data_IF_828935790395
#
_entry.id   IF_828935790395
#
_cell.length_a   1.000
_cell.length_b   1.000
_cell.length_c   1.000
_cell.angle_alpha   90.00
_cell.angle_beta   90.00
_cell.angle_gamma   90.00
#
_symmetry.space_group_name_H-M   'P 1'
#
loop_
_entity.id
_entity.type
_entity.pdbx_description
1 polymer ?
#
# COMPACT_ATOMS: atom_id res chain seq x y z
N UNK A 1 8.73 2.97 -32.91
CA UNK A 1 8.35 4.26 -33.21
C UNK A 1 8.24 4.63 -31.57
N UNK A 2 8.83 6.00 -30.93
CA UNK A 2 8.81 6.27 -29.76
C UNK A 2 7.25 6.25 -28.98
N UNK A 3 6.07 6.06 -29.62
CA UNK A 3 4.77 6.19 -28.75
C UNK A 3 4.68 4.44 -28.79
N UNK A 4 5.27 3.63 -28.69
CA UNK A 4 5.42 1.81 -28.88
C UNK A 4 6.09 2.05 -27.51
N UNK A 5 6.79 2.82 -27.21
CA UNK A 5 7.99 2.76 -25.74
C UNK A 5 7.30 2.88 -24.62
N UNK A 6 6.02 3.32 -24.63
CA UNK A 6 5.03 4.12 -23.50
C UNK A 6 3.61 3.56 -23.52
N UNK A 7 2.82 2.99 -22.08
CA UNK A 7 1.28 2.61 -22.66
C UNK A 7 0.74 4.20 -22.44
N UNK A 8 -0.46 4.38 -23.52
CA UNK A 8 -1.29 5.21 -23.89
C UNK A 8 -2.31 5.49 -22.38
N UNK A 9 -2.36 4.74 -21.99
CA UNK A 9 -3.10 4.53 -20.95
C UNK A 9 -2.75 5.16 -19.84
N UNK A 10 -1.45 4.67 -19.24
CA UNK A 10 -0.97 4.94 -17.88
C UNK A 10 -0.36 6.94 -18.44
N UNK A 11 -0.29 7.25 -19.80
CA UNK A 11 -0.27 7.91 -19.73
C UNK A 11 -0.71 9.50 -20.21
N UNK A 12 -2.07 8.70 -20.26
CA UNK A 12 -3.09 9.63 -20.04
C UNK A 12 -3.86 9.77 -18.90
N UNK A 13 -3.51 8.66 -17.57
CA UNK A 13 -3.93 8.83 -16.68
C UNK A 13 -2.30 9.47 -15.55
N UNK A 14 -1.47 10.31 -16.35
CA UNK A 14 -0.56 10.86 -15.56
C UNK A 14 0.62 9.49 -14.94
N UNK A 15 0.40 8.18 -15.02
CA UNK A 15 0.95 7.33 -13.99
C UNK A 15 1.78 6.96 -14.37
N UNK A 16 3.32 7.36 -14.32
CA UNK A 16 4.64 7.55 -14.62
C UNK A 16 5.27 6.24 -14.35
N UNK A 17 5.12 5.78 -12.95
CA UNK A 17 5.02 3.81 -12.38
C UNK A 17 4.57 2.94 -13.65
N UNK A 18 3.60 3.03 -14.46
CA UNK A 18 2.94 2.30 -15.37
C UNK A 18 3.53 2.66 -16.48
N UNK A 19 3.96 3.97 -16.92
CA UNK A 19 4.20 4.53 -18.20
C UNK A 19 5.00 3.73 -19.05
N UNK A 20 6.22 2.69 -19.06
CA UNK A 20 6.97 2.50 -19.57
C UNK A 20 6.91 1.13 -20.01
N UNK A 21 6.27 0.85 -21.65
CA UNK A 21 5.71 -0.82 -21.61
C UNK A 21 6.94 -1.95 -21.38
N UNK A 22 7.92 -1.75 -21.14
CA UNK A 22 9.36 -2.01 -21.52
C UNK A 22 9.77 -2.17 -20.32
N UNK A 23 9.23 -2.14 -18.64
CA UNK A 23 9.88 -2.15 -17.70
C UNK A 23 11.05 -2.58 -17.10
N UNK A 24 11.29 -3.50 -17.84
CA UNK A 24 12.75 -4.57 -17.70
C UNK A 24 13.76 -3.59 -17.76
N UNK A 25 13.51 -2.64 -18.42
CA UNK A 25 14.70 -1.80 -19.22
C UNK A 25 15.14 -0.28 -17.82
N UNK A 26 14.23 -0.54 -16.65
CA UNK A 26 14.13 0.16 -15.59
C UNK A 26 14.06 -0.67 -14.53
N UNK A 27 14.94 -1.01 -14.14
CA UNK A 27 15.39 -2.22 -12.78
C UNK A 27 15.14 -1.33 -11.50
N UNK A 28 15.44 -0.48 -11.04
CA UNK A 28 14.77 0.68 -9.94
C UNK A 28 13.00 0.78 -9.89
N UNK A 29 12.80 0.60 -10.96
CA UNK A 29 11.28 0.84 -10.83
C UNK A 29 10.91 -0.45 -10.45
N UNK A 30 11.21 -1.55 -11.00
CA UNK A 30 10.57 -2.97 -10.86
C UNK A 30 11.36 -3.42 -8.90
N UNK A 31 12.06 -3.09 -8.63
CA UNK A 31 12.71 -3.30 -7.50
C UNK A 31 11.77 -3.18 -6.68
N UNK A 32 11.31 -1.57 -6.63
CA UNK A 32 10.78 -1.32 -6.13
C UNK A 32 9.70 -1.63 -5.80
N UNK A 33 8.58 -1.85 -7.00
CA UNK A 33 7.21 -2.70 -7.12
C UNK A 33 7.35 -4.04 -6.62
N UNK A 34 8.52 -4.56 -6.95
CA UNK A 34 8.73 -6.21 -5.94
C UNK A 34 8.94 -5.66 -4.74
N UNK A 35 9.00 -4.52 -4.02
CA UNK A 35 9.53 -4.30 -2.48
C UNK A 35 8.10 -3.81 -1.57
N UNK A 36 7.29 -3.08 -3.01
CA UNK A 36 5.64 -2.96 -2.19
C UNK A 36 4.85 -3.97 -2.43
N UNK A 37 4.93 -4.61 -3.22
CA UNK A 37 4.08 -6.00 -3.42
C UNK A 37 4.31 -7.13 -2.23
N UNK A 38 5.99 -7.11 -1.78
CA UNK A 38 6.58 -8.30 -0.72
C UNK A 38 5.71 -7.69 0.49
N UNK A 39 5.54 -6.25 0.91
CA UNK A 39 4.97 -5.71 2.19
C UNK A 39 3.56 -5.68 2.04
N UNK A 40 2.92 -5.79 0.88
CA UNK A 40 1.55 -5.83 0.60
C UNK A 40 1.03 -7.14 1.19
N UNK A 41 1.99 -8.56 0.36
CA UNK A 41 1.93 -9.98 0.85
C UNK A 41 2.14 -10.37 2.29
N UNK A 42 3.21 -9.31 3.43
CA UNK A 42 3.63 -9.87 4.43
C UNK A 42 1.87 -8.93 5.38
N UNK A 43 1.61 -7.84 4.82
CA UNK A 43 0.01 -7.42 5.42
C UNK A 43 -0.77 -8.30 5.42
N UNK A 44 -1.19 -8.78 4.04
CA UNK A 44 -2.47 -10.08 4.09
C UNK A 44 -2.03 -11.38 4.45
N UNK A 45 -0.73 -11.45 4.87
CA UNK A 45 -0.88 -12.97 5.60
C UNK A 45 -0.83 -12.59 6.98
N UNK A 46 -0.96 -11.51 7.49
CA UNK A 46 -0.57 -11.06 9.17
C UNK A 46 -2.36 -10.73 9.06
N UNK A 47 -2.93 -10.76 8.36
CA UNK A 47 -4.78 -11.36 8.72
C UNK A 47 -5.33 -12.10 9.05
N UNK A 48 -4.30 -13.67 8.80
CA UNK A 48 -4.73 -14.60 9.67
C UNK A 48 -4.75 -14.45 11.07
N UNK A 49 -3.53 -14.10 11.47
CA UNK A 49 -3.25 -13.75 13.17
C UNK A 49 -4.36 -12.62 13.36
N UNK A 50 -4.37 -11.97 13.13
CA UNK A 50 -5.66 -11.12 13.39
C UNK A 50 -7.04 -11.18 13.11
N UNK A 51 -7.14 -12.16 12.38
CA UNK A 51 -8.45 -13.31 12.33
C UNK A 51 -8.70 -14.12 13.76
N UNK A 52 -7.97 -14.91 13.49
CA UNK A 52 -7.40 -15.73 15.20
C UNK A 52 -7.36 -14.42 16.69
N UNK A 53 -6.70 -13.37 16.64
CA UNK A 53 -6.89 -12.91 18.00
C UNK A 53 -8.30 -11.74 18.03
N UNK A 54 -8.80 -11.50 16.94
CA UNK A 54 -9.98 -11.05 17.10
C UNK A 54 -10.98 -11.81 16.80
N UNK A 55 -10.94 -12.64 17.35
CA UNK A 55 -12.29 -14.10 16.77
C UNK A 55 -13.04 -13.53 15.76
N UNK A 56 -12.55 -13.18 14.10
CA UNK A 56 -13.61 -12.75 13.30
C UNK A 56 -12.68 -12.96 12.32
N UNK A 57 -13.45 -14.13 11.54
CA UNK A 57 -12.90 -14.98 10.26
C UNK A 57 -12.80 -14.31 9.57
N UNK A 58 -14.16 -13.20 9.45
CA UNK A 58 -14.29 -12.52 7.82
C UNK A 58 -13.26 -11.18 7.99
N UNK A 59 -12.45 -11.21 9.10
CA UNK A 59 -12.16 -9.49 9.16
C UNK A 59 -10.86 -9.57 8.02
N UNK A 60 -11.19 -8.56 7.66
CA UNK A 60 -9.99 -7.64 6.46
C UNK A 60 -9.94 -6.11 6.82
N UNK A 61 -8.64 -5.81 5.86
CA UNK A 61 -8.49 -4.42 6.12
C UNK A 61 -9.52 -3.20 5.36
N UNK A 62 -9.50 -2.26 5.88
CA UNK A 62 -10.53 -1.09 5.08
C UNK A 62 -9.75 -0.43 5.19
N UNK A 63 -9.87 0.86 4.16
CA UNK A 63 -9.17 2.26 3.73
C UNK A 63 -10.26 3.62 4.15
N UNK A 64 -9.74 4.03 4.63
CA UNK A 64 -10.48 5.10 4.36
C UNK A 64 -9.82 6.79 4.50
N UNK A 65 -10.08 7.94 3.52
CA UNK A 65 -9.25 8.88 3.03
C UNK A 65 -7.76 8.64 3.20
N UNK A 66 -7.09 9.38 4.00
CA UNK A 66 -5.72 9.33 4.70
C UNK A 66 -5.34 8.42 5.40
N UNK A 67 -6.28 7.27 5.58
CA UNK A 67 -5.43 6.11 6.32
C UNK A 67 -5.99 4.60 5.66
N UNK A 68 -5.05 4.01 5.76
CA UNK A 68 -5.17 2.75 5.20
C UNK A 68 -4.74 1.40 6.03
N UNK A 69 -5.13 0.14 5.60
CA UNK A 69 -4.79 -1.10 6.57
C UNK A 69 -5.25 -0.90 8.06
N UNK A 70 -6.38 -0.41 7.80
CA UNK A 70 -7.28 -0.37 9.74
C UNK A 70 -7.54 -1.34 9.59
N UNK A 71 -7.97 -2.16 11.10
CA UNK A 71 -8.76 -3.23 11.31
C UNK A 71 -10.01 -2.47 12.01
N UNK A 72 -11.37 -3.01 11.31
CA UNK A 72 -12.07 -2.61 12.44
C UNK A 72 -13.40 -3.45 13.19
N UNK A 73 -13.15 -2.89 14.24
CA UNK A 73 -13.55 -3.72 15.57
C UNK A 73 -15.54 -2.88 15.87
N UNK A 74 -16.07 -4.23 16.28
CA UNK A 74 -17.16 -3.57 16.91
C UNK A 74 -17.12 -2.56 18.39
N UNK A 75 -17.93 -1.59 18.99
CA UNK A 75 -17.78 -1.34 19.88
C UNK A 75 -18.20 -2.11 21.41
N UNK A 76 -18.90 -3.23 20.98
CA UNK A 76 -19.13 -4.16 22.02
C UNK A 76 -18.19 -4.47 23.17
N UNK A 77 -18.47 -4.35 24.39
CA UNK A 77 -17.53 -4.50 25.63
C UNK A 77 -16.79 -6.17 25.28
N UNK A 78 -17.62 -7.05 24.93
CA UNK A 78 -16.33 -8.45 24.26
C UNK A 78 -15.22 -8.19 23.00
N UNK A 79 -15.63 -7.31 21.86
CA UNK A 79 -14.88 -7.14 20.74
C UNK A 79 -13.54 -6.17 21.25
N UNK A 80 -14.26 -5.40 22.06
CA UNK A 80 -12.97 -4.24 22.02
C UNK A 80 -11.87 -5.44 23.50
N UNK A 81 -12.45 -5.86 24.39
CA UNK A 81 -11.19 -6.72 25.61
C UNK A 81 -10.81 -7.37 24.53
N UNK A 82 -10.66 -7.82 23.40
CA UNK A 82 -10.11 -8.57 21.89
C UNK A 82 -8.69 -7.91 21.83
N UNK A 83 -9.02 -6.31 21.58
CA UNK A 83 -7.75 -5.73 20.89
C UNK A 83 -6.80 -5.37 22.47
N UNK A 84 -5.55 -5.74 21.83
CA UNK A 84 -4.23 -5.27 22.09
C UNK A 84 -4.18 -3.90 22.86
N UNK A 85 -3.96 -3.30 24.01
CA UNK A 85 -3.48 -2.07 24.65
C UNK A 85 -2.07 -1.49 23.77
N UNK A 86 -1.60 -2.34 22.90
CA UNK A 86 -0.38 -1.59 22.08
C UNK A 86 -1.18 -1.20 20.99
N UNK A 87 -2.04 -1.51 20.63
CA UNK A 87 -2.91 -0.87 19.54
C UNK A 87 -3.13 0.52 19.47
N UNK A 88 -3.21 1.49 18.18
CA UNK A 88 -3.09 2.82 18.44
C UNK A 88 -4.32 2.86 17.51
N UNK A 89 -5.36 3.59 18.15
CA UNK A 89 -7.13 3.43 17.89
C UNK A 89 -6.86 5.02 16.58
N UNK A 90 -7.90 4.64 15.55
CA UNK A 90 -8.04 5.50 14.68
C UNK A 90 -8.96 5.86 14.32
N UNK A 91 -9.91 6.72 13.56
CA UNK A 91 -10.84 6.25 13.37
C UNK A 91 -12.15 5.64 13.99
N UNK A 92 -13.06 6.26 14.60
CA UNK A 92 -14.52 5.38 15.22
C UNK A 92 -15.39 6.01 15.09
N UNK A 93 -16.77 5.29 14.82
CA UNK A 93 -18.41 5.83 14.48
C UNK A 93 -18.63 5.45 16.04
N UNK A 94 -20.13 5.43 16.20
CA UNK A 94 -20.97 4.93 16.79
C UNK A 94 -20.97 3.79 17.63
N UNK A 95 -20.87 2.78 15.91
CA UNK A 95 -21.08 1.60 16.42
C UNK A 95 -19.36 0.16 16.47
N UNK A 96 -18.58 1.13 15.74
CA UNK A 96 -17.07 0.38 15.41
C UNK A 96 -15.99 1.20 15.87
N UNK A 97 -14.63 0.69 15.96
CA UNK A 97 -13.69 1.64 16.20
C UNK A 97 -12.73 0.96 15.22
N UNK A 98 -11.77 1.88 14.97
CA UNK A 98 -10.32 1.36 13.96
C UNK A 98 -9.19 1.71 14.44
N UNK A 99 -8.27 -0.04 14.43
CA UNK A 99 -6.81 0.69 14.74
C UNK A 99 -6.05 -0.24 13.51
N UNK A 100 -4.82 0.63 13.89
CA UNK A 100 -3.45 -0.10 13.79
C UNK A 100 -2.50 -0.86 14.57
N UNK A 101 -3.01 -1.82 14.05
CA UNK A 101 -1.90 -2.97 15.13
C UNK A 101 -0.31 -2.50 14.99
N UNK A 102 0.58 -1.90 15.85
CA UNK A 102 2.01 -2.14 15.92
C UNK A 102 3.04 -2.73 14.62
N UNK A 103 2.50 -3.75 14.04
CA UNK A 103 3.38 -3.96 13.15
C UNK A 103 2.52 -3.56 11.66
N UNK A 104 1.43 -3.46 11.57
CA UNK A 104 0.65 -2.91 10.39
C UNK A 104 1.49 -1.11 10.29
N UNK A 105 1.52 -0.84 11.09
CA UNK A 105 2.68 0.47 11.32
C UNK A 105 3.60 0.44 10.87
N UNK A 106 4.52 -0.48 11.56
CA UNK A 106 5.63 -0.77 11.03
C UNK A 106 5.78 -0.61 9.42
N UNK A 107 4.78 -1.62 8.82
CA UNK A 107 4.54 -2.52 7.61
C UNK A 107 4.09 -1.21 6.47
N UNK A 108 3.44 -0.41 7.05
CA UNK A 108 3.25 0.93 6.29
C UNK A 108 4.14 2.01 5.93
N UNK A 109 4.45 2.36 7.08
CA UNK A 109 6.11 3.27 6.95
C UNK A 109 7.16 2.37 5.37
N UNK A 110 7.18 1.14 5.91
CA UNK A 110 8.06 0.75 4.86
C UNK A 110 7.57 0.72 3.31
N UNK A 111 6.14 0.37 3.53
CA UNK A 111 5.31 0.73 2.39
C UNK A 111 5.65 2.62 1.56
N UNK A 112 5.43 3.24 2.65
CA UNK A 112 5.61 5.08 2.37
C UNK A 112 6.94 4.65 1.25
N UNK A 113 8.21 4.43 1.83
CA UNK A 113 9.62 4.39 1.57
C UNK A 113 9.89 3.96 0.57
N UNK A 114 8.60 2.55 0.03
CA UNK A 114 9.05 2.34 -1.32
C UNK A 114 8.16 2.39 -2.15
N UNK A 115 7.07 3.42 -2.07
CA UNK A 115 5.97 4.08 -2.80
C UNK A 115 7.04 5.30 -3.69
N UNK A 116 7.96 5.98 -2.23
CA UNK A 116 8.44 7.22 -2.54
C UNK A 116 9.90 6.69 -3.66
N UNK A 117 9.91 5.66 -3.31
CA UNK A 117 11.57 5.11 -4.20
C UNK A 117 10.84 4.78 -5.64
N UNK A 118 9.64 4.65 -5.88
CA UNK A 118 9.07 4.23 -7.05
C UNK A 118 8.79 5.67 -7.62
N UNK A 119 8.28 6.35 -6.66
CA UNK A 119 7.67 7.99 -7.44
C UNK A 119 9.41 8.61 -8.14
N UNK A 120 10.11 8.64 -7.68
CA UNK A 120 11.93 9.33 -7.47
C UNK A 120 12.10 8.32 -9.06
N UNK A 121 11.86 7.02 -9.18
CA UNK A 121 12.98 5.95 -10.23
C UNK A 121 11.94 6.19 -11.36
N UNK A 122 10.64 6.61 -11.17
CA UNK A 122 9.57 6.85 -12.62
C UNK A 122 9.99 8.20 -13.11
N UNK A 123 10.18 8.95 -12.23
CA UNK A 123 10.03 10.54 -12.15
C UNK A 123 11.47 10.78 -13.24
N UNK A 124 12.88 9.94 -12.69
CA UNK A 124 13.83 9.90 -12.83
C UNK A 124 14.13 9.35 -14.65
N UNK A 125 13.38 7.76 -14.79
CA UNK A 125 12.93 7.23 -15.82
C UNK A 125 12.43 8.20 -16.95
N UNK A 126 11.33 8.51 -16.73
CA UNK A 126 10.51 9.71 -17.76
C UNK A 126 11.43 11.03 -18.36
N UNK A 127 12.14 11.58 -17.53
CA UNK A 127 13.19 12.95 -17.94
C UNK A 127 14.24 12.10 -18.61
N UNK A 128 15.34 10.95 -18.44
CA UNK A 128 15.86 10.31 -19.20
C UNK A 128 15.22 9.97 -20.68
N UNK A 129 13.98 9.23 -20.63
CA UNK A 129 13.26 9.07 -21.76
C UNK A 129 12.92 10.19 -22.83
N UNK A 130 12.69 11.56 -21.80
CA UNK A 130 12.59 13.00 -22.13
C UNK A 130 13.87 13.64 -23.23
N UNK A 131 15.05 13.17 -22.99
CA UNK A 131 16.00 13.50 -23.08
C UNK A 131 16.47 12.84 -24.76
N UNK A 132 15.81 11.16 -24.45
CA UNK A 132 16.09 10.76 -25.95
C UNK A 132 15.22 11.21 -27.12
N UNK A 133 14.25 12.23 -26.62
CA UNK A 133 13.32 12.14 -28.22
C UNK A 133 13.74 13.83 -28.23
N UNK A 134 13.92 14.66 -27.49
CA UNK A 134 14.62 16.19 -27.81
C UNK A 134 15.19 16.03 -28.87
#
# INVERSE_FOLDING_TARGET
>A
GFLSAISSEAATQGKKDDLFTREQDYPAIVSSKQAINSVEQELRAYLKTLRAQLKKSNLDYVHMQSSEYLLEVGNSEPAIKLVPRDWIKGPSTKTVSRFHPPLVLEKLKKLSQHREELALASGAAWKAFLGRIA
#
